data_IF_839323813957
#
_entry.id   IF_839323813957
#
_cell.length_a   1.000
_cell.length_b   1.000
_cell.length_c   1.000
_cell.angle_alpha   90.00
_cell.angle_beta   90.00
_cell.angle_gamma   90.00
#
_symmetry.space_group_name_H-M   'P 1'
#
loop_
_entity.id
_entity.type
_entity.pdbx_description
1 polymer ?
#
# COMPACT_ATOMS: atom_id res chain seq x y z
N UNK A 1 -14.31 -13.61 -26.13
CA UNK A 1 -14.33 -12.86 -25.03
C UNK A 1 -14.10 -13.55 -23.64
N UNK A 2 -14.67 -14.65 -23.68
CA UNK A 2 -14.22 -15.78 -22.73
C UNK A 2 -12.77 -15.90 -22.23
N UNK A 3 -11.90 -15.68 -22.87
CA UNK A 3 -10.62 -15.27 -22.84
C UNK A 3 -10.01 -14.31 -22.06
N UNK A 4 -10.79 -13.02 -23.09
CA UNK A 4 -10.72 -11.86 -22.05
C UNK A 4 -10.67 -11.58 -20.76
N UNK A 5 -12.13 -12.56 -20.17
CA UNK A 5 -12.46 -12.69 -18.76
C UNK A 5 -11.65 -13.53 -17.96
N UNK A 6 -11.04 -14.95 -18.34
CA UNK A 6 -10.14 -15.35 -17.88
C UNK A 6 -9.09 -14.59 -17.17
N UNK A 7 -8.69 -14.06 -18.19
CA UNK A 7 -7.22 -13.41 -17.94
C UNK A 7 -7.33 -12.20 -17.18
N UNK A 8 -8.39 -11.73 -16.86
CA UNK A 8 -8.61 -10.52 -16.00
C UNK A 8 -9.10 -11.08 -14.66
N UNK A 9 -9.72 -12.21 -14.31
CA UNK A 9 -10.07 -12.74 -13.46
C UNK A 9 -8.76 -13.86 -12.57
N UNK A 10 -7.69 -14.15 -14.03
CA UNK A 10 -6.49 -14.85 -13.15
C UNK A 10 -5.16 -13.75 -12.55
N UNK A 11 -5.85 -12.57 -13.02
CA UNK A 11 -4.97 -10.99 -12.83
C UNK A 11 -5.34 -10.74 -11.50
N UNK A 12 -6.87 -10.88 -11.20
CA UNK A 12 -7.06 -10.19 -9.99
C UNK A 12 -7.07 -11.26 -8.59
N UNK A 13 -7.18 -12.61 -8.94
CA UNK A 13 -6.53 -13.59 -8.14
C UNK A 13 -5.32 -13.30 -7.71
N UNK A 14 -4.30 -13.17 -8.32
CA UNK A 14 -2.84 -12.99 -8.66
C UNK A 14 -2.35 -12.21 -7.74
N UNK A 15 -3.34 -10.56 -7.88
CA UNK A 15 -2.89 -9.43 -6.93
C UNK A 15 -3.50 -9.51 -5.62
N UNK A 16 -4.70 -10.09 -5.66
CA UNK A 16 -4.86 -11.00 -4.32
C UNK A 16 -3.97 -11.39 -3.44
N UNK A 17 -3.49 -12.33 -3.96
CA UNK A 17 -2.28 -13.53 -3.36
C UNK A 17 -1.67 -12.75 -2.99
N UNK A 18 -0.35 -12.20 -4.17
CA UNK A 18 0.45 -10.82 -4.15
C UNK A 18 0.08 -10.06 -2.50
N UNK A 19 -0.94 -9.52 -2.59
CA UNK A 19 -1.35 -8.24 -1.74
C UNK A 19 -1.75 -9.28 0.04
N UNK A 20 -2.05 -10.20 -0.73
CA UNK A 20 -2.51 -10.90 1.09
C UNK A 20 -0.99 -11.31 1.74
N UNK A 21 0.07 -11.95 0.89
CA UNK A 21 1.64 -12.16 0.81
C UNK A 21 2.17 -11.17 1.41
N UNK A 22 2.25 -10.03 0.75
CA UNK A 22 2.97 -8.88 1.48
C UNK A 22 2.64 -8.36 2.71
N UNK A 23 1.12 -8.15 3.07
CA UNK A 23 0.79 -8.22 4.03
C UNK A 23 1.07 -8.62 5.72
N UNK A 24 1.64 -10.34 5.40
CA UNK A 24 1.75 -11.44 6.33
C UNK A 24 3.19 -11.33 6.64
N UNK A 25 3.82 -10.78 5.35
CA UNK A 25 5.14 -10.15 5.79
C UNK A 25 5.74 -9.73 6.61
N UNK A 26 4.79 -8.15 6.35
CA UNK A 26 4.71 -7.17 6.83
C UNK A 26 4.46 -7.65 8.62
N UNK A 27 3.29 -7.88 9.12
CA UNK A 27 2.97 -8.45 10.09
C UNK A 27 4.27 -9.18 10.62
N UNK A 28 4.71 -10.08 10.38
CA UNK A 28 5.42 -11.41 10.79
C UNK A 28 6.77 -10.25 11.31
N UNK A 29 7.13 -9.37 10.66
CA UNK A 29 8.38 -8.32 10.80
C UNK A 29 7.63 -7.59 11.83
N UNK A 30 6.95 -6.40 12.07
CA UNK A 30 6.11 -6.11 13.06
C UNK A 30 6.38 -7.10 14.27
N UNK A 31 5.73 -8.08 14.17
CA UNK A 31 5.71 -9.33 15.68
C UNK A 31 6.83 -9.43 15.87
N UNK A 32 8.12 -9.61 15.23
CA UNK A 32 9.29 -10.33 15.48
C UNK A 32 10.55 -9.17 16.11
N UNK A 33 9.76 -7.98 15.97
CA UNK A 33 10.65 -6.56 15.99
C UNK A 33 9.68 -5.38 16.95
N UNK A 34 9.99 -5.58 18.22
CA UNK A 34 8.89 -4.87 18.92
C UNK A 34 9.59 -3.35 18.96
N UNK A 35 8.95 -2.41 19.05
CA UNK A 35 10.02 -1.06 19.16
C UNK A 35 8.83 -0.11 19.01
N UNK A 36 8.97 0.56 19.75
CA UNK A 36 8.24 2.16 20.23
C UNK A 36 8.48 3.12 18.85
N UNK A 37 7.53 3.70 18.59
CA UNK A 37 7.16 4.79 17.68
C UNK A 37 6.89 5.86 18.30
N UNK A 38 7.40 7.35 17.96
CA UNK A 38 7.17 8.38 18.08
C UNK A 38 5.73 8.60 18.04
N UNK A 39 5.15 9.26 19.00
CA UNK A 39 4.02 9.47 18.69
C UNK A 39 3.42 10.19 17.79
N UNK A 40 3.82 11.69 17.29
CA UNK A 40 3.96 12.81 16.37
C UNK A 40 4.13 12.18 15.14
N UNK A 41 4.77 10.87 15.21
CA UNK A 41 4.70 10.00 13.35
C UNK A 41 3.19 9.67 13.36
N UNK A 42 2.65 8.42 14.50
CA UNK A 42 1.11 7.94 14.18
C UNK A 42 0.70 9.41 13.89
N UNK A 43 0.78 10.28 15.11
CA UNK A 43 -0.27 11.27 14.64
C UNK A 43 -0.84 12.25 13.26
N UNK A 44 0.81 12.10 12.69
CA UNK A 44 1.21 12.24 11.57
C UNK A 44 0.14 11.33 10.50
N UNK A 45 0.39 10.33 10.77
CA UNK A 45 -0.09 9.11 10.18
C UNK A 45 -1.50 8.62 10.11
N UNK A 46 -2.11 9.67 11.10
CA UNK A 46 -3.99 9.25 11.65
C UNK A 46 -4.05 10.37 10.75
N UNK A 47 -3.84 12.00 10.63
CA UNK A 47 -3.98 12.88 10.04
C UNK A 47 -4.11 12.68 8.19
N UNK A 48 -3.23 11.85 7.65
CA UNK A 48 -3.06 11.85 6.79
C UNK A 48 -4.00 10.40 6.36
N UNK A 49 -4.22 9.68 6.88
CA UNK A 49 -5.21 8.55 6.68
C UNK A 49 -6.58 9.08 6.56
N UNK A 50 -7.29 9.53 7.71
CA UNK A 50 -8.19 10.41 7.90
C UNK A 50 -8.79 11.78 6.40
N UNK A 51 -7.70 12.45 6.17
CA UNK A 51 -7.56 12.92 4.91
C UNK A 51 -8.16 12.26 3.23
N UNK A 52 -7.20 11.19 3.41
CA UNK A 52 -7.28 10.24 2.45
C UNK A 52 -8.65 9.68 2.59
N UNK A 53 -9.25 9.20 3.65
CA UNK A 53 -10.64 8.64 3.64
C UNK A 53 -11.73 9.99 3.34
N UNK A 54 -11.75 10.75 3.87
CA UNK A 54 -12.86 12.29 3.71
C UNK A 54 -12.43 12.53 2.21
N UNK A 55 -11.39 12.37 1.05
CA UNK A 55 -11.28 12.33 -0.26
C UNK A 55 -12.08 11.57 -1.20
N UNK A 56 -11.59 10.32 -0.10
CA UNK A 56 -12.62 9.47 -1.20
C UNK A 56 -14.05 9.52 -0.79
N UNK A 57 -14.58 9.77 0.04
CA UNK A 57 -15.78 9.79 0.24
C UNK A 57 -16.31 10.56 -0.99
N UNK A 58 -15.37 12.06 -0.89
CA UNK A 58 -16.20 13.46 -1.51
C UNK A 58 -15.81 13.05 -3.16
N UNK A 59 -15.48 12.13 -3.66
CA UNK A 59 -15.29 11.72 -4.92
C UNK A 59 -16.40 10.38 -5.23
N UNK A 60 -16.63 9.66 -4.40
CA UNK A 60 -18.24 9.00 -4.79
C UNK A 60 -19.79 9.80 -4.41
N UNK A 61 -19.60 10.65 -4.32
CA UNK A 61 -20.82 11.83 -4.21
C UNK A 61 -21.65 11.13 -3.39
N UNK A 62 -20.80 11.01 -1.76
CA UNK A 62 -21.40 10.18 -0.68
C UNK A 62 -21.49 11.97 -0.01
N UNK A 63 -23.19 11.77 0.43
CA UNK A 63 -23.84 12.86 1.02
C UNK A 63 -23.73 12.21 2.72
N UNK A 64 -22.07 11.54 3.21
CA UNK A 64 -22.31 10.99 4.25
C UNK A 64 -21.50 12.09 5.05
N UNK A 65 -22.07 13.31 5.11
CA UNK A 65 -21.79 13.69 6.58
C UNK A 65 -22.78 14.13 7.75
N UNK A 66 -23.20 12.87 7.73
CA UNK A 66 -23.95 12.05 8.43
C UNK A 66 -23.75 10.96 8.82
N UNK A 67 -22.74 10.35 9.54
CA UNK A 67 -22.35 8.93 10.12
C UNK A 67 -22.38 9.79 11.91
N UNK A 68 -22.84 9.69 12.48
CA UNK A 68 -22.89 10.07 14.05
C UNK A 68 -21.82 9.32 14.75
N UNK A 69 -20.61 9.66 14.15
CA UNK A 69 -19.30 9.30 14.70
C UNK A 69 -18.70 10.48 14.96
N UNK A 70 -18.31 10.75 16.46
CA UNK A 70 -17.19 11.80 16.36
C UNK A 70 -15.91 11.81 15.92
N UNK A 71 -15.51 13.07 15.38
CA UNK A 71 -14.06 13.04 15.00
C UNK A 71 -12.98 11.89 15.61
N UNK A 72 -13.27 12.13 17.15
CA UNK A 72 -12.44 11.06 18.19
C UNK A 72 -12.45 9.68 17.93
N UNK A 73 -13.88 9.55 17.54
CA UNK A 73 -14.08 8.02 17.36
C UNK A 73 -13.38 7.32 16.37
N UNK A 74 -13.91 8.13 14.92
CA UNK A 74 -12.81 7.96 14.16
C UNK A 74 -11.51 7.97 14.18
N UNK A 75 -11.04 8.60 14.86
CA UNK A 75 -8.94 8.87 15.61
C UNK A 75 -8.66 7.72 16.20
N UNK A 76 -9.61 6.89 17.10
CA UNK A 76 -9.64 5.73 17.39
C UNK A 76 -9.60 4.87 17.16
N UNK A 77 -9.88 4.84 16.13
CA UNK A 77 -10.58 3.59 14.95
C UNK A 77 -8.95 3.50 13.90
N UNK A 78 -8.61 4.62 13.24
CA UNK A 78 -7.87 4.71 12.66
C UNK A 78 -6.34 4.54 13.14
N UNK A 79 -6.08 4.96 13.99
CA UNK A 79 -4.74 4.99 15.39
C UNK A 79 -4.08 3.77 15.31
N UNK A 80 -4.62 2.65 15.68
CA UNK A 80 -4.23 1.64 15.59
C UNK A 80 -3.67 0.88 14.07
N UNK A 81 -4.58 1.45 13.11
CA UNK A 81 -3.94 1.13 11.60
C UNK A 81 -2.75 1.97 11.23
N UNK A 82 -2.90 3.45 11.27
CA UNK A 82 -1.64 4.27 11.40
C UNK A 82 -0.18 3.70 12.51
N UNK A 83 -0.77 3.56 13.12
CA UNK A 83 0.66 3.23 13.94
C UNK A 83 1.50 1.71 13.62
N UNK A 84 0.40 0.87 12.99
CA UNK A 84 0.79 -0.06 12.21
C UNK A 84 1.78 0.61 10.63
N UNK A 85 1.16 0.73 9.94
CA UNK A 85 1.87 1.32 8.78
C UNK A 85 2.74 2.39 9.06
N UNK A 86 3.61 2.99 10.62
CA UNK A 86 4.41 3.86 10.60
C UNK A 86 5.40 3.07 10.88
N UNK A 87 5.04 1.59 11.87
CA UNK A 87 6.15 0.69 11.98
C UNK A 87 6.78 -0.21 11.19
N UNK A 88 5.89 -0.46 10.01
CA UNK A 88 6.23 -1.00 8.73
C UNK A 88 7.23 -0.05 7.69
N UNK A 89 6.43 1.41 7.84
CA UNK A 89 7.63 2.34 6.76
C UNK A 89 8.69 1.98 7.60
N UNK A 90 9.18 2.23 9.35
CA UNK A 90 10.50 2.02 9.59
C UNK A 90 11.08 0.69 9.63
N UNK A 91 10.71 -0.32 9.68
CA UNK A 91 11.18 -1.47 9.13
C UNK A 91 11.91 -1.59 7.88
N UNK A 92 10.44 -1.59 6.99
CA UNK A 92 11.06 -1.78 5.32
C UNK A 92 12.10 -0.60 5.01
N UNK A 93 12.22 0.59 5.59
CA UNK A 93 13.46 1.78 5.24
C UNK A 93 14.69 1.17 6.08
N UNK A 94 14.42 0.77 7.19
CA UNK A 94 15.61 0.26 7.57
C UNK A 94 16.18 -1.05 6.92
N UNK A 95 15.42 -1.95 6.50
CA UNK A 95 15.59 -2.89 5.81
C UNK A 95 16.23 -2.50 4.27
N UNK A 96 15.95 -1.65 3.76
CA UNK A 96 16.37 -1.37 2.36
C UNK A 96 17.81 -0.95 2.21
N UNK A 97 18.00 0.38 3.57
CA UNK A 97 18.95 0.58 3.80
C UNK A 97 20.30 -0.27 3.92
N UNK A 98 19.93 -1.38 5.11
CA UNK A 98 20.82 -2.37 5.11
C UNK A 98 21.24 -3.46 3.65
N UNK A 99 20.28 -3.69 2.96
CA UNK A 99 20.36 -4.30 1.45
C UNK A 99 20.59 -3.58 0.55
N UNK A 100 20.74 -1.97 0.88
CA UNK A 100 21.31 -0.95 -0.22
C UNK A 100 20.22 -1.26 -1.65
N UNK A 101 18.87 -0.84 -1.03
CA UNK A 101 17.75 -1.27 -1.98
C UNK A 101 17.41 0.20 -2.56
N UNK A 102 18.23 0.51 -3.78
CA UNK A 102 18.06 1.84 -4.43
C UNK A 102 17.23 1.67 -5.53
N UNK A 103 16.39 3.04 -5.78
CA UNK A 103 15.32 3.51 -6.89
C UNK A 103 16.00 4.62 -7.53
N UNK A 104 16.96 4.54 -9.29
CA UNK A 104 17.84 5.54 -9.82
C UNK A 104 16.46 6.48 -10.37
N UNK A 105 17.32 7.51 -10.77
CA UNK A 105 16.40 8.49 -11.57
C UNK A 105 15.67 8.36 -12.69
N UNK A 106 17.06 7.39 -13.34
CA UNK A 106 15.63 6.90 -14.66
C UNK A 106 14.76 5.81 -14.06
N UNK A 107 14.56 4.91 -13.44
CA UNK A 107 14.01 4.36 -13.05
C UNK A 107 12.18 5.04 -12.55
N UNK A 108 12.71 5.98 -11.30
CA UNK A 108 11.82 7.39 -11.63
C UNK A 108 11.08 7.91 -12.84
N UNK A 109 12.38 8.02 -13.67
CA UNK A 109 11.19 9.16 -14.73
C UNK A 109 10.42 7.71 -15.78
N UNK A 110 11.18 6.57 -15.72
CA UNK A 110 10.34 5.44 -16.62
C UNK A 110 8.80 4.88 -16.21
N UNK A 111 9.02 5.13 -14.63
CA UNK A 111 7.55 4.64 -13.65
C UNK A 111 6.27 5.96 -13.96
N UNK A 112 7.17 7.71 -14.01
CA UNK A 112 6.23 8.75 -14.05
C UNK A 112 5.72 9.03 -15.85
N UNK A 113 6.32 8.34 -16.28
CA UNK A 113 6.02 7.85 -18.02
C UNK A 113 5.12 6.75 -17.91
N UNK A 114 5.41 5.66 -17.14
CA UNK A 114 4.30 4.53 -17.23
C UNK A 114 2.56 4.95 -16.65
N UNK A 115 3.02 6.14 -15.57
CA UNK A 115 1.89 6.70 -14.69
C UNK A 115 0.81 7.14 -15.87
N UNK A 116 1.75 8.19 -16.48
CA UNK A 116 1.05 9.60 -17.82
C UNK A 116 0.17 8.70 -18.43
N UNK A 117 1.10 7.80 -19.07
CA UNK A 117 0.59 7.07 -21.06
C UNK A 117 -0.69 5.99 -19.71
N UNK A 118 -0.91 5.37 -19.03
CA UNK A 118 -1.97 5.11 -18.37
C UNK A 118 -2.97 6.31 -17.87
N UNK A 119 -2.89 7.08 -17.67
CA UNK A 119 -3.48 8.59 -17.29
C UNK A 119 -4.37 9.21 -18.64
N UNK A 120 -3.90 8.72 -19.57
CA UNK A 120 -4.46 9.41 -21.19
C UNK A 120 -4.73 10.58 -20.86
N UNK A 121 -5.56 11.35 -21.39
CA UNK A 121 -5.61 13.09 -21.55
C UNK A 121 -5.06 14.03 -20.11
N UNK A 122 -5.26 12.82 -18.38
CA UNK A 122 -4.30 13.48 -17.44
C UNK A 122 -3.01 13.26 -17.99
N UNK A 123 -2.21 12.74 -18.53
CA UNK A 123 -1.20 12.33 -18.13
C UNK A 123 -0.03 13.61 -18.38
N UNK A 124 -0.02 14.86 -18.86
CA UNK A 124 0.20 15.76 -19.07
C UNK A 124 0.20 16.62 -17.61
N UNK A 125 -0.82 16.54 -16.83
CA UNK A 125 -0.80 16.96 -15.63
C UNK A 125 0.16 16.28 -14.30
N UNK A 126 -0.25 14.94 -14.76
CA UNK A 126 0.98 13.45 -14.00
C UNK A 126 2.48 14.40 -14.32
N UNK A 127 2.98 14.30 -15.23
CA UNK A 127 4.28 14.79 -15.65
C UNK A 127 4.37 15.95 -14.75
N UNK A 128 3.81 17.05 -15.19
CA UNK A 128 4.00 18.60 -14.36
C UNK A 128 4.00 18.10 -12.50
N UNK A 129 2.98 17.45 -11.91
CA UNK A 129 3.28 16.87 -10.89
C UNK A 129 4.41 16.41 -10.29
N UNK A 130 5.34 15.37 -11.28
CA UNK A 130 6.42 14.91 -10.87
C UNK A 130 7.70 15.79 -11.11
N UNK A 131 7.33 16.93 -12.10
CA UNK A 131 8.34 17.94 -11.99
C UNK A 131 9.33 18.48 -10.96
N UNK A 132 8.26 18.46 -10.04
CA UNK A 132 8.55 18.89 -8.36
C UNK A 132 9.31 17.90 -7.69
N UNK A 133 10.70 18.02 -7.38
CA UNK A 133 11.51 17.50 -6.77
C UNK A 133 10.91 16.03 -5.03
N UNK A 134 10.09 16.96 -4.61
CA UNK A 134 9.45 16.45 -3.31
C UNK A 134 8.29 15.18 -3.95
N UNK A 135 7.68 15.42 -5.04
CA UNK A 135 6.79 14.55 -5.74
C UNK A 135 7.88 13.26 -6.56
N UNK A 136 8.77 13.40 -6.89
CA UNK A 136 9.89 12.21 -7.24
C UNK A 136 10.20 11.60 -6.03
N UNK A 137 10.94 12.51 -4.89
CA UNK A 137 11.47 11.51 -3.51
C UNK A 137 10.23 11.16 -3.34
N UNK A 138 9.08 11.36 -3.32
CA UNK A 138 8.25 10.24 -2.55
C UNK A 138 7.47 9.49 -3.50
N UNK A 139 7.57 9.20 -4.87
CA UNK A 139 7.53 8.39 -5.67
C UNK A 139 8.60 6.98 -5.15
N UNK A 140 9.57 7.96 -5.30
CA UNK A 140 10.69 7.30 -5.01
C UNK A 140 11.04 6.51 -3.98
N UNK A 141 10.88 6.93 -2.34
CA UNK A 141 10.56 6.21 -1.36
C UNK A 141 9.69 4.82 -0.99
N UNK A 142 8.44 5.39 -1.81
CA UNK A 142 7.22 4.71 -2.54
C UNK A 142 7.51 3.36 -3.33
N UNK A 143 8.52 3.56 -4.39
CA UNK A 143 9.12 2.15 -5.13
C UNK A 143 10.09 1.16 -4.70
N UNK A 144 10.82 2.24 -3.55
CA UNK A 144 12.00 1.50 -2.17
C UNK A 144 11.33 0.62 -1.45
N UNK A 145 10.73 0.65 -1.23
CA UNK A 145 9.56 0.26 -0.01
C UNK A 145 8.60 -1.01 -0.80
N UNK A 146 8.43 -0.76 -2.16
CA UNK A 146 7.69 -2.23 -3.12
C UNK A 146 8.72 -2.53 -3.17
N UNK A 147 9.59 -2.45 -3.85
CA UNK A 147 11.17 -3.51 -4.47
C UNK A 147 11.45 -4.11 -2.77
N UNK A 148 11.46 -3.67 -1.71
CA UNK A 148 11.95 -4.30 -0.65
C UNK A 148 10.79 -5.12 -0.09
N UNK A 149 9.83 -5.20 -0.21
CA UNK A 149 9.03 -5.72 -0.01
C UNK A 149 8.89 -7.36 -0.96
N UNK A 150 8.93 -7.32 -2.40
CA UNK A 150 9.59 -7.63 -3.31
C UNK A 150 10.75 -8.81 -3.29
N UNK A 151 11.49 -7.97 -2.54
CA UNK A 151 13.28 -8.92 -1.88
C UNK A 151 12.80 -9.63 -1.10
N UNK A 152 12.31 -9.30 -0.12
CA UNK A 152 11.66 -10.18 1.22
C UNK A 152 10.69 -11.32 1.08
N UNK A 153 9.35 -10.94 -0.02
CA UNK A 153 9.43 -12.03 -0.51
C UNK A 153 10.29 -12.89 -1.70
N UNK A 154 10.60 -13.20 -2.38
CA UNK A 154 12.04 -13.78 -3.03
C UNK A 154 12.37 -14.53 -1.88
N UNK A 155 13.03 -14.22 -0.92
CA UNK A 155 13.74 -14.63 0.36
C UNK A 155 13.49 -15.55 1.66
N UNK A 156 12.19 -14.83 1.26
CA UNK A 156 11.19 -15.53 2.40
C UNK A 156 11.04 -16.90 2.34
N UNK A 157 11.30 -17.50 3.33
CA UNK A 157 10.98 -19.23 3.36
C UNK A 157 9.27 -19.45 2.88
N UNK A 158 9.11 -19.28 1.96
CA UNK A 158 7.33 -19.03 1.48
C UNK A 158 6.92 -20.72 1.18
N UNK A 159 6.71 -21.14 2.41
CA UNK A 159 6.25 -22.12 2.87
C UNK A 159 4.43 -22.03 2.35
N UNK A 160 4.52 -21.92 1.08
CA UNK A 160 3.10 -22.39 0.21
C UNK A 160 2.17 -23.32 0.95
N UNK A 161 0.84 -23.22 2.10
CA UNK A 161 -0.07 -23.52 1.99
C UNK A 161 -1.30 -23.32 1.07
N UNK A 162 -1.59 -24.52 0.07
CA UNK A 162 -2.71 -24.03 -0.73
C UNK A 162 -3.77 -23.72 -0.03
N UNK A 163 -4.90 -22.53 -0.94
CA UNK A 163 -5.74 -21.64 -0.59
C UNK A 163 -6.20 -22.15 -0.05
N UNK A 164 -7.29 -21.94 1.40
CA UNK A 164 -8.31 -22.86 2.00
C UNK A 164 -9.91 -22.58 1.02
N UNK A 165 -9.57 -23.41 0.41
CA UNK A 165 -10.95 -23.69 -0.80
C UNK A 165 -12.14 -23.84 0.67
N UNK A 166 -12.64 -22.70 0.78
CA UNK A 166 -14.53 -22.89 1.68
C UNK A 166 -14.68 -24.13 1.22
N UNK A 167 -14.31 -25.40 2.16
CA UNK A 167 -15.14 -26.66 2.51
C UNK A 167 -16.19 -25.88 3.12
N UNK A 168 -17.06 -25.21 3.08
CA UNK A 168 -19.10 -24.59 3.36
C UNK A 168 -19.74 -24.87 2.33
N UNK A 169 -19.89 -25.94 1.59
CA UNK A 169 -20.56 -26.66 1.40
C UNK A 169 -20.98 -28.45 1.02
N UNK A 170 -21.54 -28.72 2.62
CA UNK A 170 -22.21 -30.11 2.14
C UNK A 170 -22.54 -30.62 3.90
N UNK A 171 -23.27 -29.89 4.50
CA UNK A 171 -24.34 -30.46 5.61
C UNK A 171 -25.43 -29.82 5.65
N UNK A 172 -26.05 -29.97 4.93
CA UNK A 172 -27.69 -31.05 5.21
C UNK A 172 -28.50 -31.22 3.57
#
# INVERSE_FOLDING_TARGET
MKQKIRVRLENEVQAIQESSLKERILTRLIDAHPFEVPPAMVDHQVRYLMERNQSRLANQGAASSRSGTSVEQMREEIEPQALRQVKATLLIEKIAALEKIEISDKEIQEKVEEVARSAGEKGATIREIYRREDAREDLRSQMVFDRTLVFLLKHANVKEMAPPIDAKEKKS
#
